data_IF_519556899188
#
_entry.id   IF_519556899188
#
_cell.length_a   1.000
_cell.length_b   1.000
_cell.length_c   1.000
_cell.angle_alpha   90.00
_cell.angle_beta   90.00
_cell.angle_gamma   90.00
#
_symmetry.space_group_name_H-M   'P 1'
#
loop_
_entity.id
_entity.type
_entity.pdbx_description
1 polymer ?
#
# COMPACT_ATOMS: atom_id res chain seq x y z
N UNK A 1 11.77 16.02 -16.82
CA UNK A 1 13.38 15.50 -16.99
C UNK A 1 13.08 13.97 -18.31
N UNK A 2 11.96 13.87 -18.49
CA UNK A 2 12.11 13.21 -19.80
C UNK A 2 12.19 11.71 -18.98
N UNK A 3 11.61 11.18 -18.25
CA UNK A 3 11.40 9.98 -17.39
C UNK A 3 10.16 9.32 -17.36
N UNK A 4 10.02 8.25 -18.29
CA UNK A 4 9.10 7.11 -18.45
C UNK A 4 8.19 7.27 -17.14
N UNK A 5 7.23 7.03 -16.74
CA UNK A 5 6.38 6.66 -15.23
C UNK A 5 5.47 5.77 -15.66
N UNK A 6 5.27 4.39 -14.97
CA UNK A 6 4.31 3.27 -14.52
C UNK A 6 3.67 3.72 -13.49
N UNK A 7 2.47 3.90 -13.35
CA UNK A 7 0.83 4.35 -12.74
C UNK A 7 0.56 2.94 -12.36
N UNK A 8 0.36 2.22 -11.31
CA UNK A 8 -0.03 0.89 -10.73
C UNK A 8 -0.73 1.01 -9.59
N UNK A 9 -1.31 -0.02 -9.30
CA UNK A 9 -2.43 0.03 -7.78
C UNK A 9 -2.39 -1.57 -7.38
N UNK A 10 -2.26 -1.73 -5.86
CA UNK A 10 -2.31 -3.08 -5.60
C UNK A 10 -3.54 -3.11 -4.49
N UNK A 11 -4.31 -4.34 -3.87
CA UNK A 11 -4.09 -5.25 -4.97
C UNK A 11 -4.64 -5.52 -6.67
N UNK A 12 -4.10 -5.71 -7.34
CA UNK A 12 -4.34 -5.51 -8.83
C UNK A 12 -3.16 -5.61 -9.70
N UNK A 13 -3.72 -4.49 -10.92
CA UNK A 13 -2.59 -4.24 -11.67
C UNK A 13 -2.19 -5.11 -12.56
N UNK A 14 -2.64 -6.68 -12.58
CA UNK A 14 -2.64 -7.69 -13.62
C UNK A 14 -3.75 -7.72 -13.74
N UNK A 15 -4.19 -8.57 -15.04
CA UNK A 15 -5.30 -9.84 -15.08
C UNK A 15 -5.47 -10.44 -14.04
N UNK A 16 -4.63 -11.26 -13.73
CA UNK A 16 -4.79 -12.18 -12.45
C UNK A 16 -4.42 -11.23 -10.93
N UNK A 17 -4.31 -10.12 -11.00
CA UNK A 17 -4.08 -9.68 -9.79
C UNK A 17 -5.30 -8.78 -9.87
N UNK A 18 -6.40 -8.66 -10.99
CA UNK A 18 -7.66 -8.10 -10.87
C UNK A 18 -8.69 -9.19 -10.20
N UNK A 19 -8.49 -10.24 -10.81
CA UNK A 19 -9.16 -11.15 -10.07
C UNK A 19 -9.69 -11.43 -9.04
N UNK A 20 -7.96 -11.64 -8.47
CA UNK A 20 -7.93 -12.19 -6.84
C UNK A 20 -8.24 -11.13 -6.04
N UNK A 21 -8.23 -9.41 -6.64
CA UNK A 21 -8.41 -8.39 -6.09
C UNK A 21 -10.15 -8.43 -5.70
N UNK A 22 -10.83 -8.89 -6.96
CA UNK A 22 -12.55 -9.04 -7.00
C UNK A 22 -12.90 -9.72 -5.88
N UNK A 23 -11.66 -11.31 -5.49
CA UNK A 23 -12.41 -11.80 -4.68
C UNK A 23 -11.84 -11.32 -3.12
N UNK A 24 -11.09 -10.58 -3.03
CA UNK A 24 -10.37 -9.91 -1.42
C UNK A 24 -11.39 -8.91 -0.96
N UNK A 25 -11.74 -7.97 -2.25
CA UNK A 25 -13.11 -6.73 -2.03
C UNK A 25 -14.54 -7.40 -1.69
N UNK A 26 -15.44 -8.41 -2.29
CA UNK A 26 -15.79 -8.82 -2.69
C UNK A 26 -16.81 -9.07 -0.87
N UNK A 27 -17.93 -8.29 -1.08
CA UNK A 27 -18.17 -8.21 0.39
C UNK A 27 -19.22 -9.59 0.74
N UNK A 28 -19.24 -10.37 -0.12
CA UNK A 28 -20.18 -11.19 -0.09
C UNK A 28 -19.36 -12.84 0.89
N UNK A 29 -17.69 -12.38 1.11
CA UNK A 29 -17.45 -13.33 1.01
C UNK A 29 -16.55 -12.78 3.13
N UNK A 30 -17.32 -12.37 3.94
CA UNK A 30 -17.71 -12.20 5.17
C UNK A 30 -16.59 -13.14 6.16
N UNK A 31 -16.51 -14.42 5.86
CA UNK A 31 -15.94 -16.22 6.20
C UNK A 31 -14.51 -15.96 6.06
N UNK A 32 -14.06 -14.87 4.91
CA UNK A 32 -12.82 -15.56 4.30
C UNK A 32 -11.90 -14.82 6.01
N UNK A 33 -11.08 -16.05 6.35
CA UNK A 33 -10.12 -15.88 7.18
C UNK A 33 -8.93 -14.98 7.31
N UNK A 34 -8.61 -13.85 8.30
CA UNK A 34 -7.35 -13.54 7.88
C UNK A 34 -5.90 -13.89 7.50
N UNK A 35 -5.81 -15.35 7.42
CA UNK A 35 -4.65 -15.77 6.77
C UNK A 35 -5.20 -15.79 4.60
N UNK A 36 -6.21 -16.77 5.19
CA UNK A 36 -6.40 -16.17 3.43
C UNK A 36 -6.85 -14.89 2.81
N UNK A 37 -6.85 -14.10 3.48
CA UNK A 37 -6.92 -12.59 2.96
C UNK A 37 -5.51 -11.86 2.92
N UNK A 38 -4.32 -12.53 3.81
CA UNK A 38 -3.31 -12.26 3.89
C UNK A 38 -2.36 -12.91 2.47
N UNK A 39 -2.32 -14.38 2.32
CA UNK A 39 -2.10 -14.83 1.19
C UNK A 39 -2.48 -14.21 -0.38
N UNK A 40 -3.70 -13.86 -0.17
CA UNK A 40 -4.56 -13.59 -1.37
C UNK A 40 -3.85 -12.34 -2.03
N UNK A 41 -3.51 -11.24 -0.61
CA UNK A 41 -2.98 -10.14 -1.01
C UNK A 41 -1.47 -10.25 -1.69
N UNK A 42 -0.71 -11.00 -0.89
CA UNK A 42 0.53 -11.21 -1.40
C UNK A 42 0.52 -12.43 -2.34
N UNK A 43 -0.41 -13.14 -3.49
CA UNK A 43 -0.58 -13.76 -4.71
C UNK A 43 -0.36 -12.60 -5.63
N UNK A 44 -1.32 -12.19 -5.25
CA UNK A 44 -1.78 -10.67 -6.52
C UNK A 44 -0.21 -9.80 -6.30
N UNK A 45 0.26 -9.87 -5.35
CA UNK A 45 1.55 -8.91 -5.30
C UNK A 45 2.59 -9.39 -5.94
N UNK A 46 2.43 -10.48 -5.94
CA UNK A 46 3.82 -11.46 -6.87
C UNK A 46 3.85 -11.81 -8.13
N UNK A 47 2.52 -11.41 -8.26
CA UNK A 47 2.43 -11.32 -9.82
C UNK A 47 2.57 -10.09 -10.42
N UNK A 48 1.89 -9.21 -9.56
CA UNK A 48 2.44 -7.59 -10.06
C UNK A 48 3.93 -6.92 -10.51
N UNK A 49 4.56 -7.87 -8.98
CA UNK A 49 5.79 -7.52 -8.81
C UNK A 49 6.58 -8.03 -10.70
N UNK A 50 6.23 -9.05 -10.46
CA UNK A 50 7.02 -10.37 -11.69
C UNK A 50 6.66 -9.53 -12.88
N UNK A 51 4.72 -9.23 -13.22
CA UNK A 51 4.82 -8.78 -14.54
C UNK A 51 4.50 -7.51 -14.80
N UNK A 52 4.76 -6.38 -13.97
CA UNK A 52 4.71 -4.91 -13.81
C UNK A 52 5.96 -4.43 -13.47
N UNK A 53 5.88 -4.99 -12.15
CA UNK A 53 7.00 -3.76 -10.97
C UNK A 53 8.86 -4.21 -12.35
N UNK A 54 8.72 -5.12 -11.92
CA UNK A 54 10.37 -5.70 -11.97
C UNK A 54 10.53 -5.11 -13.39
N UNK A 55 9.78 -5.46 -15.09
CA UNK A 55 9.95 -5.21 -16.00
C UNK A 55 10.75 -3.54 -16.32
N UNK A 56 9.11 -3.17 -15.63
CA UNK A 56 9.43 -1.38 -15.76
C UNK A 56 11.26 -1.08 -15.22
N UNK A 57 11.37 -1.40 -13.95
CA UNK A 57 12.43 -0.92 -13.44
C UNK A 57 13.53 -1.33 -14.23
N UNK A 58 13.41 -2.19 -15.09
CA UNK A 58 14.89 -3.06 -15.95
C UNK A 58 14.43 -2.03 -16.96
N UNK A 59 14.06 -1.11 -17.44
CA UNK A 59 13.40 -0.46 -18.72
C UNK A 59 14.18 0.91 -18.15
N UNK A 60 14.33 1.34 -16.97
CA UNK A 60 14.52 2.76 -16.14
C UNK A 60 13.56 3.98 -15.82
N UNK A 61 12.36 2.71 -15.91
CA UNK A 61 11.02 3.55 -15.72
C UNK A 61 10.92 4.01 -14.09
N UNK A 62 10.50 4.74 -13.92
CA UNK A 62 10.08 4.90 -12.86
C UNK A 62 8.37 4.47 -11.85
N UNK A 63 8.38 3.75 -11.00
CA UNK A 63 6.99 3.08 -10.41
C UNK A 63 6.52 3.48 -9.87
N UNK A 64 5.09 4.30 -9.77
CA UNK A 64 4.19 4.58 -8.55
C UNK A 64 3.19 3.46 -8.52
N UNK A 65 3.27 3.42 -6.98
CA UNK A 65 2.21 2.36 -7.08
C UNK A 65 1.49 2.48 -5.77
N UNK A 66 0.23 2.75 -6.18
CA UNK A 66 -0.80 3.37 -4.78
C UNK A 66 -1.06 1.92 -4.19
N UNK A 67 -0.81 1.64 -2.89
CA UNK A 67 -0.50 0.82 -2.00
C UNK A 67 0.67 0.17 -2.04
N UNK A 68 1.73 -1.00 -1.62
CA UNK A 68 2.55 -1.80 -1.72
C UNK A 68 2.56 -2.62 -0.07
N UNK A 69 3.56 -3.51 0.15
CA UNK A 69 3.67 -3.99 1.12
C UNK A 69 3.55 -3.83 2.50
N UNK A 70 3.96 -1.98 2.75
CA UNK A 70 3.50 -1.19 3.60
C UNK A 70 1.83 -1.59 4.69
N UNK A 71 1.15 -1.98 3.35
CA UNK A 71 -0.17 -1.45 3.46
C UNK A 71 -0.48 -3.06 4.22
N UNK A 72 -0.02 -4.12 3.47
CA UNK A 72 0.05 -5.44 3.97
C UNK A 72 0.13 -5.66 5.62
N UNK A 73 1.35 -5.15 5.67
CA UNK A 73 1.94 -5.57 7.34
C UNK A 73 1.00 -4.59 8.00
N UNK A 74 0.73 -3.58 7.87
CA UNK A 74 -0.36 -2.62 8.67
C UNK A 74 -2.23 -3.09 8.35
N UNK A 75 -2.54 -3.48 7.68
CA UNK A 75 -3.83 -4.49 7.40
C UNK A 75 -3.93 -5.92 8.32
N UNK A 76 -3.50 -6.55 7.20
CA UNK A 76 -3.11 -8.14 7.79
C UNK A 76 -2.08 -8.12 9.10
N UNK A 77 -0.90 -7.46 9.02
CA UNK A 77 -0.09 -7.84 9.96
C UNK A 77 -0.85 -7.04 11.84
N UNK A 78 -1.00 -5.96 11.61
CA UNK A 78 -1.50 -4.95 12.98
C UNK A 78 -3.23 -5.58 12.73
N UNK A 79 -3.96 -4.61 12.04
CA UNK A 79 -5.16 -5.36 11.71
C UNK A 79 -5.89 -6.21 11.99
N UNK A 80 -5.56 -6.98 11.65
CA UNK A 80 -5.83 -8.88 11.41
C UNK A 80 -5.22 -9.33 12.60
N UNK A 81 -3.88 -8.57 13.23
CA UNK A 81 -3.35 -9.47 14.29
C UNK A 81 -2.37 -10.90 14.01
N UNK A 82 -2.08 -10.91 12.76
CA UNK A 82 -1.15 -11.68 11.90
C UNK A 82 0.24 -11.69 12.25
N UNK A 83 0.57 -10.25 12.54
CA UNK A 83 2.36 -10.05 13.12
C UNK A 83 3.30 -10.30 12.45
N UNK A 84 4.26 -11.32 11.56
CA UNK A 84 5.75 -11.54 11.96
C UNK A 84 4.96 -12.24 10.32
N UNK A 85 4.19 -13.62 10.53
CA UNK A 85 3.34 -13.83 9.20
C UNK A 85 3.11 -13.16 7.91
N UNK A 86 2.64 -12.24 8.14
CA UNK A 86 2.84 -11.35 6.89
C UNK A 86 3.81 -10.41 6.08
N UNK A 87 4.63 -10.58 7.29
CA UNK A 87 5.84 -10.04 6.79
C UNK A 87 6.60 -10.70 5.51
N UNK A 88 6.47 -12.58 6.52
CA UNK A 88 7.53 -13.54 5.77
C UNK A 88 6.95 -13.72 4.78
N UNK A 89 5.58 -13.68 4.30
CA UNK A 89 4.67 -14.01 3.31
C UNK A 89 5.26 -12.92 2.24
N UNK A 90 5.34 -12.00 2.51
CA UNK A 90 5.49 -10.39 1.60
C UNK A 90 7.18 -10.29 1.18
N UNK A 91 8.00 -11.38 2.12
CA UNK A 91 9.32 -10.89 1.86
C UNK A 91 9.34 -12.21 0.43
N UNK A 92 8.92 -13.25 0.37
CA UNK A 92 8.74 -14.06 -0.94
C UNK A 92 7.93 -13.31 -2.33
N UNK A 93 6.84 -12.76 -1.51
CA UNK A 93 6.12 -11.71 -2.43
C UNK A 93 6.66 -10.80 -3.70
N UNK A 94 7.38 -9.81 -3.13
CA UNK A 94 8.21 -8.71 -3.16
C UNK A 94 9.72 -8.84 -3.90
N UNK A 95 9.79 -10.24 -3.54
CA UNK A 95 11.14 -10.77 -4.38
C UNK A 95 12.47 -9.65 -4.59
N UNK A 96 12.36 -9.33 -3.46
CA UNK A 96 13.68 -8.23 -3.36
C UNK A 96 12.98 -6.48 -3.95
N UNK A 97 12.26 -6.62 -4.46
CA UNK A 97 11.50 -5.11 -4.70
C UNK A 97 11.22 -4.36 -3.81
N UNK A 98 11.42 -3.96 -3.02
CA UNK A 98 11.12 -2.85 -1.65
C UNK A 98 11.25 -1.63 -2.57
N UNK A 99 10.15 -0.75 -2.06
CA UNK A 99 9.76 0.66 -2.99
C UNK A 99 11.45 1.58 -2.44
N UNK A 100 12.01 2.60 -3.14
CA UNK A 100 12.65 3.17 -2.47
C UNK A 100 12.15 4.62 -1.27
N UNK A 101 10.67 4.92 -1.63
CA UNK A 101 10.42 5.82 -0.28
C UNK A 101 8.88 5.43 -0.71
N UNK A 102 8.17 5.60 0.33
CA UNK A 102 7.31 5.39 0.61
C UNK A 102 6.83 6.91 1.13
N UNK A 103 5.36 7.36 0.14
CA UNK A 103 4.69 8.75 1.04
C UNK A 103 3.81 7.81 2.10
N UNK A 104 3.53 8.30 3.28
CA UNK A 104 2.50 7.60 4.20
C UNK A 104 1.51 8.83 4.51
N UNK A 105 0.20 9.27 3.42
CA UNK A 105 -0.88 9.73 4.04
C UNK A 105 -1.26 9.85 5.38
N UNK A 106 -1.47 10.70 6.25
CA UNK A 106 -1.72 10.38 7.42
C UNK A 106 -2.74 11.20 7.94
N UNK A 107 -3.53 10.63 8.62
CA UNK A 107 -4.99 11.22 8.86
C UNK A 107 -5.73 10.34 9.96
N UNK A 108 -6.42 11.06 10.89
CA UNK A 108 -7.33 10.18 11.88
C UNK A 108 -8.05 9.48 11.22
N UNK A 109 -8.13 8.03 11.67
CA UNK A 109 -8.94 7.42 10.98
C UNK A 109 -10.39 7.56 11.38
N UNK A 110 -11.09 7.93 12.25
CA UNK A 110 -12.34 8.48 12.32
C UNK A 110 -12.86 9.89 11.44
N UNK A 111 -11.91 10.61 10.87
CA UNK A 111 -11.89 11.88 9.74
C UNK A 111 -11.98 11.15 8.22
N UNK A 112 -10.88 10.06 8.16
CA UNK A 112 -11.00 9.30 7.15
C UNK A 112 -12.29 8.87 6.51
N UNK A 113 -12.91 7.42 7.39
CA UNK A 113 -13.99 7.28 7.38
C UNK A 113 -15.18 7.72 7.23
N UNK A 114 -15.53 8.93 8.02
CA UNK A 114 -16.52 9.60 7.25
C UNK A 114 -16.61 10.48 5.92
N UNK A 115 -15.35 10.44 5.21
CA UNK A 115 -15.02 10.59 3.75
C UNK A 115 -15.61 9.36 2.85
N UNK A 116 -15.75 8.34 3.39
CA UNK A 116 -15.85 7.50 2.33
C UNK A 116 -17.38 7.09 2.48
N UNK A 117 -18.39 7.25 1.03
CA UNK A 117 -19.51 6.60 0.99
C UNK A 117 -20.09 5.46 1.41
N UNK A 118 -20.80 4.97 2.22
CA UNK A 118 -21.72 3.74 2.83
C UNK A 118 -22.11 2.77 1.63
N UNK A 119 -22.60 3.04 0.45
CA UNK A 119 -22.32 2.57 -1.12
C UNK A 119 -21.23 1.93 -1.57
N UNK A 120 -20.08 3.04 -1.55
CA UNK A 120 -18.61 2.96 -1.87
C UNK A 120 -17.32 1.73 -0.83
N UNK A 121 -17.86 1.17 0.28
CA UNK A 121 -17.37 0.57 0.86
C UNK A 121 -16.80 -0.82 0.39
N UNK A 122 -16.09 -1.41 0.87
CA UNK A 122 -15.64 -2.81 0.29
C UNK A 122 -15.41 -3.95 1.65
N UNK A 123 -15.43 -4.86 1.56
CA UNK A 123 -15.42 -5.55 2.57
C UNK A 123 -14.37 -5.31 3.98
N UNK A 124 -12.95 -4.71 3.58
CA UNK A 124 -12.34 -4.20 4.41
C UNK A 124 -12.69 -2.84 5.33
N UNK A 125 -13.82 -1.78 4.21
CA UNK A 125 -14.39 -0.47 4.97
C UNK A 125 -15.13 -0.91 5.70
N UNK A 126 -16.11 -2.04 5.46
CA UNK A 126 -16.94 -2.65 6.49
C UNK A 126 -16.44 -2.96 8.05
N UNK A 127 -15.11 -3.01 8.29
CA UNK A 127 -14.36 -3.52 9.58
C UNK A 127 -15.23 -2.77 10.44
N UNK A 128 -14.75 -3.55 12.03
CA UNK A 128 -15.37 -2.64 13.08
C UNK A 128 -13.76 -1.39 13.05
N UNK A 129 -14.26 -0.25 13.98
CA UNK A 129 -13.67 0.53 14.66
C UNK A 129 -12.36 0.25 15.09
N UNK A 130 -12.12 -1.13 15.83
CA UNK A 130 -10.88 -1.61 16.17
C UNK A 130 -9.97 -1.73 15.14
N UNK A 131 -10.28 -2.32 13.89
CA UNK A 131 -9.34 -3.06 13.30
C UNK A 131 -8.47 -1.72 12.28
N UNK A 132 -9.63 -0.61 12.12
CA UNK A 132 -9.29 0.68 11.40
C UNK A 132 -7.87 0.99 12.39
N UNK A 133 -8.57 1.39 13.48
CA UNK A 133 -7.23 2.11 14.77
C UNK A 133 -6.03 0.83 14.84
N UNK A 134 -5.77 -0.13 14.72
CA UNK A 134 -4.96 -1.31 15.61
C UNK A 134 -4.15 -1.05 13.77
N UNK A 135 -4.90 -0.69 12.58
CA UNK A 135 -4.11 -0.72 11.23
C UNK A 135 -3.31 0.76 11.26
N UNK A 136 -4.37 1.71 11.67
CA UNK A 136 -3.41 2.61 11.74
C UNK A 136 -2.37 2.38 12.82
N UNK A 137 -2.44 2.20 13.76
CA UNK A 137 -1.17 2.21 14.79
C UNK A 137 -0.10 1.30 13.96
N UNK A 138 -0.50 0.21 13.56
CA UNK A 138 0.64 -0.44 12.19
C UNK A 138 1.18 0.64 11.45
N UNK A 139 0.73 1.14 10.37
CA UNK A 139 1.30 2.41 9.67
C UNK A 139 2.39 3.25 10.63
N UNK A 140 2.04 4.14 11.90
CA UNK A 140 3.19 4.67 12.53
C UNK A 140 3.83 3.72 13.37
N UNK A 141 4.46 2.28 13.20
CA UNK A 141 5.15 1.32 13.78
C UNK A 141 6.17 1.27 12.65
N UNK A 142 5.72 1.18 11.39
CA UNK A 142 5.91 0.58 10.19
C UNK A 142 6.89 2.30 9.96
N UNK A 143 5.93 3.61 9.98
CA UNK A 143 6.92 4.83 10.14
C UNK A 143 8.53 5.32 11.02
N UNK A 144 8.15 4.47 12.26
CA UNK A 144 8.91 4.42 13.11
C UNK A 144 10.31 3.48 13.09
N UNK A 145 9.59 2.55 12.16
CA UNK A 145 10.99 1.27 11.83
C UNK A 145 11.52 1.77 10.66
N UNK A 146 11.16 2.17 9.67
CA UNK A 146 11.37 2.65 8.26
C UNK A 146 11.88 4.02 8.47
N UNK A 147 12.20 5.12 9.37
CA UNK A 147 12.27 6.67 9.24
C UNK A 147 12.81 7.22 7.60
N UNK A 148 14.06 6.15 7.09
CA UNK A 148 14.83 6.81 5.83
C UNK A 148 14.03 6.55 4.48
N UNK A 149 13.05 5.31 4.87
CA UNK A 149 12.02 5.44 3.70
C UNK A 149 10.65 5.53 3.70
N UNK A 150 9.98 5.88 4.61
CA UNK A 150 8.79 6.63 4.63
C UNK A 150 8.54 7.53 5.48
N UNK A 151 8.25 8.20 4.34
CA UNK A 151 7.54 9.93 4.60
C UNK A 151 6.07 10.41 5.10
N UNK A 152 6.10 10.66 6.04
CA UNK A 152 4.62 10.92 6.46
C UNK A 152 4.22 12.20 5.82
N UNK A 153 3.17 12.37 5.24
CA UNK A 153 3.03 13.94 5.08
C UNK A 153 0.88 14.02 5.79
N UNK A 154 1.05 15.13 6.11
CA UNK A 154 -0.57 15.01 6.93
C UNK A 154 -1.46 15.53 6.08
N UNK A 155 -2.58 14.33 5.49
CA UNK A 155 -3.49 14.64 4.65
C UNK A 155 -4.63 15.06 4.98
N UNK A 156 -4.59 15.89 6.41
CA UNK A 156 -5.64 16.90 6.81
C UNK A 156 -5.60 17.94 6.69
N UNK A 157 -4.64 18.48 5.51
CA UNK A 157 -4.40 19.69 4.88
C UNK A 157 -5.30 19.59 3.45
N UNK A 158 -4.92 20.91 2.71
CA UNK A 158 -5.48 21.26 1.13
C UNK A 158 -4.61 19.97 0.13
N UNK A 159 -5.26 19.56 -0.97
CA UNK A 159 -4.57 19.01 -1.94
C UNK A 159 -3.25 19.76 -2.39
N UNK A 160 -3.33 20.99 -2.66
CA UNK A 160 -2.40 21.35 -3.13
C UNK A 160 -1.03 21.69 -2.66
N UNK A 161 -1.51 21.99 -0.57
CA UNK A 161 -0.04 21.75 0.48
C UNK A 161 0.34 20.20 0.17
N UNK A 162 -0.51 19.36 0.53
CA UNK A 162 -0.22 17.69 0.08
C UNK A 162 0.57 17.74 -1.17
N UNK A 163 0.21 18.31 -2.08
CA UNK A 163 0.99 17.63 -3.38
C UNK A 163 2.28 18.55 -3.37
N UNK A 164 2.69 19.90 -2.89
CA UNK A 164 4.17 20.20 -2.91
C UNK A 164 5.25 19.66 -2.11
N UNK A 165 4.32 19.12 -0.78
CA UNK A 165 5.27 18.13 0.27
C UNK A 165 5.57 17.01 -0.41
N UNK A 166 5.11 16.02 -1.03
CA UNK A 166 5.09 15.22 -2.30
C UNK A 166 6.70 15.61 -2.67
N UNK A 167 6.16 16.80 -3.95
CA UNK A 167 7.12 17.06 -5.19
C UNK A 167 8.51 17.43 -4.58
N UNK A 168 8.10 18.04 -3.34
CA UNK A 168 9.54 18.53 -2.57
C UNK A 168 10.56 17.09 -2.33
N UNK A 169 9.96 16.28 -1.53
CA UNK A 169 10.18 14.75 -1.08
C UNK A 169 10.90 14.20 -2.71
N UNK A 170 9.88 14.11 -3.43
CA UNK A 170 10.29 13.61 -5.21
C UNK A 170 11.65 13.73 -5.66
N UNK A 171 11.43 15.20 -5.51
CA UNK A 171 12.63 15.98 -6.16
C UNK A 171 14.74 15.58 -5.10
N UNK A 172 14.41 15.29 -3.78
CA UNK A 172 14.87 14.97 -3.08
C UNK A 172 15.87 13.13 -3.41
N UNK A 173 14.83 13.10 -3.38
CA UNK A 173 14.51 11.60 -4.33
C UNK A 173 15.84 11.29 -5.38
N UNK A 174 14.99 11.48 -6.28
CA UNK A 174 15.40 11.71 -7.57
C UNK A 174 17.05 12.40 -7.80
N UNK A 175 17.60 13.05 -7.23
CA UNK A 175 18.91 13.54 -7.08
C UNK A 175 19.64 12.86 -6.48
N UNK A 176 19.34 11.83 -5.58
CA UNK A 176 20.20 10.79 -4.81
C UNK A 176 20.17 9.15 -5.65
N UNK A 177 18.70 9.35 -7.32
CA UNK A 177 19.00 7.84 -7.88
C UNK A 177 19.44 8.47 -9.16
N UNK A 178 20.05 9.89 -9.16
CA UNK A 178 20.48 10.01 -10.71
C UNK A 178 21.76 10.36 -10.75
N UNK A 179 22.36 10.57 -9.61
CA UNK A 179 24.26 10.70 -9.48
C UNK A 179 24.87 9.73 -9.22
#
# INVERSE_FOLDING_TARGET
KGIDIVFTREPGGTAIGERIRDVILDRQYQEMCPMTEAMLYAAARAQHVHQVIKPALAQGKIVICDRFVDSSIAYQGYGRGLGQAVKTINDFAIAGCMPHVTFLLKMDPKVGRRRIKADQQDRLEMERDDFHIRTYEGYLELEKAYPDRIVSIDAGRSIEDIKNDIYSKLEEVLKGVTG
#
